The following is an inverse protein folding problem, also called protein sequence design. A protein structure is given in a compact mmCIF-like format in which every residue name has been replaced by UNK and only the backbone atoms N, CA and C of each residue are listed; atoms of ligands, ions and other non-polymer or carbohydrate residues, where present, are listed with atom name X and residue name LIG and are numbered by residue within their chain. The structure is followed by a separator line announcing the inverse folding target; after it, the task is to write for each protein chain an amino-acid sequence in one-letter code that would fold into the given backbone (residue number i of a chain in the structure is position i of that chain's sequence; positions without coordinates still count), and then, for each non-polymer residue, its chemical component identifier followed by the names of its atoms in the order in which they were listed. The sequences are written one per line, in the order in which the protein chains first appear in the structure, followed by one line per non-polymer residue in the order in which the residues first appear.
data_IF_884424625034
#
_entry.id   IF_884424625034
#
_cell.length_a   1.000
_cell.length_b   1.000
_cell.length_c   1.000
_cell.angle_alpha   90.00
_cell.angle_beta   90.00
_cell.angle_gamma   90.00
#
_symmetry.space_group_name_H-M   'P 1'
#
loop_
_entity.id
_entity.type
_entity.pdbx_description
1 polymer ?
#
# COMPACT_ATOMS: atom_id res chain seq x y z
N UNK A 1 30.14 -2.77 -37.72
CA UNK A 1 31.07 -3.03 -36.95
C UNK A 1 29.83 -1.89 -35.86
N UNK A 2 28.90 -2.64 -34.83
CA UNK A 2 28.14 -1.84 -33.94
C UNK A 2 28.58 -2.23 -32.93
N UNK A 3 29.13 -1.12 -32.12
CA UNK A 3 30.14 -0.94 -30.76
C UNK A 3 28.69 -1.01 -29.43
N UNK A 4 28.99 -1.49 -28.72
CA UNK A 4 28.47 -1.81 -27.60
C UNK A 4 28.48 -0.82 -26.43
N UNK A 5 27.54 -0.15 -26.34
CA UNK A 5 27.37 1.16 -25.24
C UNK A 5 26.12 0.61 -23.49
N UNK A 6 26.74 -0.07 -23.26
CA UNK A 6 25.60 0.04 -21.60
C UNK A 6 27.02 -0.46 -20.79
N UNK A 7 27.34 0.54 -20.20
CA UNK A 7 28.31 0.82 -18.67
C UNK A 7 27.18 1.85 -18.31
N UNK A 8 26.35 0.58 -17.05
CA UNK A 8 26.21 1.20 -15.57
C UNK A 8 27.48 1.92 -15.18
N UNK A 9 27.04 3.30 -14.50
CA UNK A 9 27.86 3.79 -14.12
C UNK A 9 27.82 3.50 -12.03
N UNK A 10 28.44 2.51 -12.26
CA UNK A 10 28.59 1.99 -10.45
C UNK A 10 29.97 2.89 -10.10
N UNK A 11 29.82 3.85 -9.36
CA UNK A 11 30.84 4.66 -9.04
C UNK A 11 30.60 4.61 -7.23
N UNK A 12 31.51 3.64 -6.46
CA UNK A 12 31.41 4.05 -5.01
C UNK A 12 33.03 4.90 -5.26
N UNK A 13 32.57 5.99 -4.88
CA UNK A 13 33.77 7.10 -4.17
C UNK A 13 33.20 7.35 -2.81
N UNK A 14 34.32 7.40 -2.03
CA UNK A 14 34.10 7.76 -0.42
C UNK A 14 34.10 9.56 -0.12
N UNK A 15 33.10 9.78 0.47
CA UNK A 15 32.72 10.93 0.81
C UNK A 15 33.76 11.95 1.74
N UNK A 16 35.05 12.55 0.85
CA UNK A 16 35.57 13.79 1.34
C UNK A 16 35.47 14.80 0.37
N UNK A 17 34.94 16.16 0.98
CA UNK A 17 34.93 17.00 0.13
C UNK A 17 34.03 18.18 -0.12
N UNK A 18 33.76 19.45 -0.29
CA UNK A 18 32.71 19.93 -0.11
C UNK A 18 32.80 20.44 -1.53
N UNK A 19 31.69 20.18 -2.64
CA UNK A 19 31.38 20.90 -3.89
C UNK A 19 29.63 21.25 -4.00
N UNK A 20 28.94 22.09 -4.70
CA UNK A 20 27.80 22.09 -4.84
C UNK A 20 27.71 20.90 -5.89
N UNK A 21 26.88 19.70 -5.58
CA UNK A 21 26.84 18.29 -6.07
C UNK A 21 25.28 18.44 -6.34
N UNK A 22 24.63 18.02 -7.10
CA UNK A 22 23.01 17.84 -7.58
C UNK A 22 22.66 17.29 -6.46
N UNK A 23 21.91 17.34 -5.73
CA UNK A 23 21.65 16.33 -4.41
C UNK A 23 20.87 15.12 -5.04
N UNK A 24 21.62 13.85 -4.53
CA UNK A 24 21.05 12.61 -4.89
C UNK A 24 19.54 13.14 -4.56
N UNK A 25 18.25 12.46 -5.34
CA UNK A 25 16.83 12.21 -4.42
C UNK A 25 16.70 10.82 -3.79
N UNK A 26 16.48 11.07 -2.93
CA UNK A 26 16.25 10.01 -1.63
C UNK A 26 15.06 9.18 -1.56
N UNK A 27 13.55 9.94 -2.19
CA UNK A 27 12.58 9.65 -2.06
C UNK A 27 12.50 8.90 -3.41
N UNK A 28 11.94 7.66 -3.53
CA UNK A 28 11.67 7.10 -5.35
C UNK A 28 10.47 7.47 -5.48
N UNK A 29 9.61 6.51 -6.19
CA UNK A 29 8.23 6.47 -6.51
C UNK A 29 7.39 6.35 -5.19
N UNK A 30 7.16 5.84 -4.27
CA UNK A 30 6.93 5.77 -3.09
C UNK A 30 7.58 5.02 -2.23
N UNK A 31 7.79 6.61 -0.95
CA UNK A 31 9.64 6.50 0.27
C UNK A 31 10.83 6.01 -0.13
N UNK A 32 11.69 6.16 0.97
CA UNK A 32 12.76 6.15 0.89
C UNK A 32 12.86 4.37 0.79
N UNK A 33 13.65 3.39 0.01
CA UNK A 33 14.22 1.92 0.15
C UNK A 33 15.21 2.09 0.01
N UNK A 34 15.75 0.61 -0.04
CA UNK A 34 17.21 -0.02 0.53
C UNK A 34 17.62 -1.32 0.54
N UNK A 35 18.54 -1.70 0.40
CA UNK A 35 19.17 -2.93 1.20
C UNK A 35 19.63 -2.78 2.46
N UNK A 36 19.11 -3.50 3.32
CA UNK A 36 19.15 -3.38 4.46
C UNK A 36 20.60 -3.78 5.11
N UNK A 37 21.17 -3.29 6.12
CA UNK A 37 22.66 -3.44 6.42
C UNK A 37 23.98 -2.67 5.05
N UNK A 38 23.20 -2.34 3.98
CA UNK A 38 23.94 -2.00 2.91
C UNK A 38 24.56 -0.60 2.69
N UNK A 39 22.79 0.07 1.98
CA UNK A 39 22.83 1.51 1.64
C UNK A 39 21.58 1.89 2.77
N UNK A 40 20.64 1.40 3.14
CA UNK A 40 19.95 1.42 4.36
C UNK A 40 20.44 1.13 5.30
N UNK A 41 20.92 1.20 6.10
CA UNK A 41 21.46 1.64 7.61
C UNK A 41 20.47 1.87 8.60
N UNK A 42 20.98 1.57 10.03
CA UNK A 42 20.17 2.14 11.59
C UNK A 42 20.57 3.42 11.49
N UNK A 43 21.97 3.58 10.80
CA UNK A 43 22.45 5.39 10.94
C UNK A 43 21.40 6.19 10.00
N UNK A 44 21.46 5.48 8.74
CA UNK A 44 20.63 6.54 8.00
C UNK A 44 19.13 6.42 8.15
N UNK A 45 18.36 5.53 8.65
CA UNK A 45 17.23 5.50 9.55
C UNK A 45 16.86 6.68 10.26
N UNK A 46 17.87 6.70 11.56
CA UNK A 46 17.97 7.59 12.35
C UNK A 46 17.75 8.58 11.55
N UNK A 47 18.97 9.54 10.73
CA UNK A 47 18.88 11.08 10.25
C UNK A 47 17.43 10.95 9.15
N UNK A 48 17.08 9.97 8.66
CA UNK A 48 15.38 10.05 7.48
C UNK A 48 14.38 10.40 8.72
N UNK A 49 14.39 9.52 9.97
CA UNK A 49 13.81 9.89 10.45
C UNK A 49 13.52 10.96 11.26
N UNK A 50 14.89 11.49 11.93
CA UNK A 50 14.89 13.39 12.54
C UNK A 50 14.51 13.91 11.33
N UNK A 51 14.99 13.68 10.21
CA UNK A 51 14.19 14.67 9.24
C UNK A 51 12.65 15.02 8.90
N UNK A 52 11.66 14.05 9.24
CA UNK A 52 11.01 13.25 8.56
C UNK A 52 9.94 13.72 10.65
N UNK A 53 10.92 14.22 11.58
CA UNK A 53 10.36 14.46 12.97
C UNK A 53 10.36 15.95 12.52
N UNK A 54 11.01 16.62 12.23
CA UNK A 54 11.30 17.69 11.99
C UNK A 54 10.24 18.53 10.95
N UNK A 55 9.87 17.64 9.87
CA UNK A 55 9.12 18.32 9.17
C UNK A 55 7.89 17.96 10.00
N UNK A 56 7.41 16.79 10.95
CA UNK A 56 6.18 16.69 11.53
C UNK A 56 6.13 17.91 12.30
N UNK A 57 7.23 18.03 12.85
CA UNK A 57 7.36 18.90 14.17
C UNK A 57 6.71 18.86 15.52
N UNK A 58 4.95 18.21 15.97
CA UNK A 58 4.96 18.02 16.84
C UNK A 58 3.79 16.87 16.85
N UNK A 59 3.27 16.54 18.01
CA UNK A 59 2.07 15.20 18.05
C UNK A 59 2.16 13.94 18.07
N UNK A 60 1.40 12.85 17.92
CA UNK A 60 1.53 11.56 17.71
C UNK A 60 1.70 10.72 16.47
N UNK A 61 2.79 10.13 16.39
CA UNK A 61 2.62 9.66 15.02
C UNK A 61 2.38 8.50 14.95
N UNK A 62 1.49 7.85 14.28
CA UNK A 62 1.28 5.89 14.40
C UNK A 62 2.79 4.95 13.18
N UNK A 63 3.34 3.91 13.92
CA UNK A 63 4.15 3.36 13.44
C UNK A 63 3.83 2.47 12.98
N UNK A 64 3.54 1.96 11.75
CA UNK A 64 3.46 0.12 11.83
C UNK A 64 4.61 -0.58 10.87
N UNK A 65 4.67 -1.54 10.67
CA UNK A 65 5.91 -2.57 9.84
C UNK A 65 5.38 -3.33 9.33
N UNK A 66 5.47 -4.07 8.22
CA UNK A 66 5.67 -5.49 7.24
C UNK A 66 6.00 -6.50 7.91
N UNK A 67 5.87 -7.68 7.42
CA UNK A 67 6.52 -9.02 8.03
C UNK A 67 8.31 -8.80 7.64
N UNK A 68 8.70 -8.37 7.28
CA UNK A 68 10.13 -8.45 6.92
C UNK A 68 10.89 -8.29 7.90
N UNK A 69 12.00 -9.76 7.71
CA UNK A 69 12.49 -9.94 9.02
C UNK A 69 13.55 -8.22 10.14
N UNK A 70 13.80 -7.60 8.99
CA UNK A 70 14.56 -6.14 9.78
C UNK A 70 13.15 -5.14 10.14
N UNK A 71 12.41 -5.29 9.96
CA UNK A 71 10.61 -4.24 10.16
C UNK A 71 10.86 -4.15 11.23
N UNK A 72 10.75 -5.25 12.45
CA UNK A 72 10.62 -4.68 13.75
C UNK A 72 11.83 -4.40 14.45
N UNK A 73 13.05 -4.54 13.92
CA UNK A 73 14.04 -3.91 14.30
C UNK A 73 14.40 -2.43 13.82
N UNK A 74 14.08 -1.65 12.57
CA UNK A 74 13.44 -0.63 12.03
C UNK A 74 12.88 0.14 12.69
N UNK A 75 11.85 -0.44 13.36
CA UNK A 75 10.63 0.06 13.59
C UNK A 75 10.97 0.70 15.42
N UNK A 76 11.78 -0.04 16.01
CA UNK A 76 12.72 0.28 17.38
C UNK A 76 13.24 1.77 17.07
N UNK A 77 14.47 1.90 16.22
CA UNK A 77 15.05 2.93 15.79
C UNK A 77 13.63 3.85 15.47
N UNK A 78 13.23 4.09 14.31
CA UNK A 78 11.63 4.47 14.25
C UNK A 78 11.40 5.45 15.54
N UNK A 79 10.96 4.71 16.44
CA UNK A 79 9.79 5.07 17.48
C UNK A 79 11.18 5.57 18.24
N UNK A 80 12.20 5.52 18.86
CA UNK A 80 13.26 5.90 19.34
C UNK A 80 13.68 7.44 19.51
N UNK A 81 13.83 7.73 17.89
CA UNK A 81 14.02 8.53 17.49
C UNK A 81 13.06 9.72 17.69
N UNK A 82 11.85 9.77 17.16
CA UNK A 82 10.83 10.20 17.13
C UNK A 82 10.99 10.82 18.29
N UNK A 83 10.60 9.75 19.84
CA UNK A 83 10.73 10.11 20.95
C UNK A 83 11.89 11.27 21.39
N UNK A 84 13.26 10.87 20.97
CA UNK A 84 14.32 11.67 21.37
C UNK A 84 14.16 13.21 20.81
N UNK A 85 13.20 13.38 19.47
CA UNK A 85 13.12 14.78 18.86
C UNK A 85 11.84 15.54 19.21
N UNK A 86 11.31 14.69 20.62
CA UNK A 86 10.13 15.10 21.21
C UNK A 86 8.72 15.01 21.04
N UNK A 87 8.61 13.99 20.03
CA UNK A 87 7.49 13.53 19.02
C UNK A 87 6.97 11.92 19.73
N UNK A 88 5.96 11.78 20.30
CA UNK A 88 5.65 10.69 20.78
C UNK A 88 4.97 9.82 19.61
N UNK A 89 4.95 8.77 19.92
CA UNK A 89 4.75 7.75 19.03
C UNK A 89 4.11 6.22 19.52
N UNK A 90 2.96 5.85 18.90
CA UNK A 90 1.77 4.90 18.72
C UNK A 90 2.60 3.82 17.63
N UNK A 91 2.46 2.50 18.34
CA UNK A 91 3.43 1.56 17.45
C UNK A 91 2.54 0.78 16.88
N UNK A 92 1.56 0.55 16.17
CA UNK A 92 0.39 -0.54 15.30
C UNK A 92 0.83 -1.42 15.15
N UNK A 93 2.19 -2.10 14.98
CA UNK A 93 3.03 -3.21 15.02
C UNK A 93 3.10 -3.67 13.48
N UNK A 94 2.79 -4.79 13.73
CA UNK A 94 3.02 -5.43 12.17
C UNK A 94 1.42 -5.65 11.57
N UNK A 95 1.33 -4.50 10.45
CA UNK A 95 -0.13 -3.96 9.71
C UNK A 95 -0.06 -3.94 8.29
N UNK A 96 -1.10 -4.29 7.69
CA UNK A 96 -1.11 -3.65 6.29
C UNK A 96 -0.63 -2.21 5.84
N UNK A 97 0.08 -1.79 4.77
CA UNK A 97 0.32 -0.34 4.56
C UNK A 97 -1.38 0.61 4.50
N UNK A 98 -2.41 0.30 3.91
CA UNK A 98 -3.66 0.70 3.92
C UNK A 98 -3.74 1.11 5.60
N UNK A 99 -3.53 -0.48 6.22
CA UNK A 99 -3.93 -0.70 7.50
C UNK A 99 -3.74 1.18 8.41
N UNK A 100 -2.44 0.86 7.96
CA UNK A 100 -1.89 2.45 8.74
C UNK A 100 -2.14 3.46 8.14
N UNK A 101 -2.40 4.00 7.03
CA UNK A 101 -2.64 4.57 6.66
C UNK A 101 -4.44 4.74 6.79
N UNK A 102 -5.26 4.16 6.63
CA UNK A 102 -6.65 4.40 7.62
C UNK A 102 -6.76 4.78 8.68
N UNK A 103 -5.92 4.11 10.05
CA UNK A 103 -5.87 4.01 10.98
C UNK A 103 -4.89 5.80 11.22
N UNK A 104 -3.78 6.14 10.79
CA UNK A 104 -3.61 7.05 10.93
C UNK A 104 -4.79 8.57 10.19
N UNK A 105 -5.17 8.79 9.45
CA UNK A 105 -7.13 9.57 9.75
C UNK A 105 -7.60 9.35 10.49
N UNK A 106 -8.05 8.46 10.61
CA UNK A 106 -9.26 8.06 10.95
C UNK A 106 -9.09 7.96 13.28
N UNK A 107 -8.31 7.64 13.66
CA UNK A 107 -7.82 8.24 15.24
C UNK A 107 -7.43 9.10 15.71
N UNK A 108 -6.88 9.90 13.89
CA UNK A 108 -6.53 11.26 14.35
C UNK A 108 -5.35 11.19 14.81
N UNK A 109 -4.33 10.75 14.20
CA UNK A 109 -2.77 10.83 14.42
C UNK A 109 -2.22 11.85 13.53
N UNK A 110 -1.01 12.23 13.87
CA UNK A 110 -1.07 13.60 13.31
C UNK A 110 -0.04 13.70 11.80
N UNK A 111 0.37 12.08 11.99
CA UNK A 111 0.66 11.48 10.63
C UNK A 111 1.48 9.85 10.99
N UNK A 112 1.62 9.30 10.02
CA UNK A 112 2.29 7.75 10.34
C UNK A 112 3.43 7.68 9.10
N UNK A 113 4.17 6.74 10.20
CA UNK A 113 5.43 6.10 9.36
C UNK A 113 5.11 4.95 9.20
N UNK A 114 5.34 4.00 7.64
CA UNK A 114 5.28 2.66 7.43
C UNK A 114 6.43 1.99 7.05
N UNK A 115 6.89 1.35 7.72
CA UNK A 115 8.27 0.17 7.79
C UNK A 115 7.91 -0.93 6.71
N UNK A 116 8.51 -0.41 5.24
CA UNK A 116 8.41 -1.67 4.16
C UNK A 116 9.27 -1.16 3.11
N UNK A 117 9.20 -2.37 2.13
CA UNK A 117 9.87 -2.31 0.86
C UNK A 117 8.42 -2.50 -0.40
N UNK A 118 7.19 -2.77 0.28
CA UNK A 118 6.34 -3.46 -0.65
C UNK A 118 7.00 -4.79 -1.17
N UNK A 119 6.74 -4.70 -2.55
CA UNK A 119 7.00 -6.00 -3.55
C UNK A 119 8.44 -6.04 -3.80
N UNK A 120 9.46 -5.46 -3.29
CA UNK A 120 10.77 -5.32 -3.13
C UNK A 120 11.44 -6.89 -2.78
N UNK A 121 12.76 -7.46 -3.04
CA UNK A 121 13.33 -8.56 -2.49
C UNK A 121 13.00 -8.81 -1.21
N UNK A 122 13.45 -10.17 -0.28
CA UNK A 122 13.58 -9.74 0.97
C UNK A 122 14.28 -9.04 2.08
N UNK A 123 16.43 -8.73 0.95
CA UNK A 123 16.92 -7.51 1.69
C UNK A 123 16.59 -6.53 1.80
N UNK A 124 15.64 -5.95 0.77
CA UNK A 124 15.21 -4.80 1.19
C UNK A 124 14.13 -3.99 2.14
N UNK A 125 14.14 -2.82 2.55
CA UNK A 125 13.38 -2.52 3.46
C UNK A 125 13.11 -0.64 3.06
N UNK A 126 12.53 -0.10 3.64
CA UNK A 126 12.09 1.47 3.41
C UNK A 126 11.22 2.33 4.86
N UNK A 127 11.26 3.53 4.19
CA UNK A 127 10.23 4.20 5.29
C UNK A 127 9.05 5.00 4.31
N UNK A 128 8.15 4.83 4.79
CA UNK A 128 7.14 5.62 3.89
C UNK A 128 6.14 6.58 5.08
N UNK A 129 6.77 7.90 4.75
CA UNK A 129 5.72 8.72 5.92
C UNK A 129 4.72 8.63 4.88
N UNK A 130 3.35 8.89 5.92
CA UNK A 130 1.68 9.24 5.34
C UNK A 130 1.02 10.20 7.05
N UNK A 131 0.92 11.56 5.71
CA UNK A 131 0.22 12.58 6.28
C UNK A 131 -0.89 12.10 7.10
N UNK A 132 -1.54 13.26 7.70
CA UNK A 132 -2.68 13.15 8.54
C UNK A 132 -4.18 12.56 8.09
N UNK A 133 -4.13 13.30 6.87
CA UNK A 133 -4.81 13.11 5.91
C UNK A 133 -5.35 11.05 5.62
N UNK A 134 -4.23 10.65 5.98
CA UNK A 134 -4.14 9.08 5.53
C UNK A 134 -3.58 8.70 4.23
N UNK A 135 -3.00 9.59 3.51
CA UNK A 135 -1.94 9.52 2.09
C UNK A 135 -0.89 9.76 2.25
N UNK A 136 -0.01 9.08 1.29
CA UNK A 136 1.21 9.11 1.42
C UNK A 136 1.32 10.72 1.24
N UNK A 137 2.74 11.36 1.89
CA UNK A 137 2.81 12.65 1.71
C UNK A 137 3.39 12.70 -0.05
N UNK A 138 2.69 14.37 0.07
CA UNK A 138 3.26 14.94 -1.37
C UNK A 138 4.59 15.03 -1.75
N UNK A 139 4.75 15.24 -3.00
CA UNK A 139 5.86 15.29 -3.73
C UNK A 139 6.87 16.77 -3.39
N UNK A 140 5.89 17.89 -2.84
CA UNK A 140 6.74 18.92 -1.96
C UNK A 140 6.70 19.10 -0.42
N UNK A 141 6.48 17.98 0.20
CA UNK A 141 6.79 17.49 1.30
C UNK A 141 7.76 16.89 1.46
N UNK A 142 8.04 15.71 0.20
CA UNK A 142 9.23 14.13 0.04
C UNK A 142 10.68 16.14 -0.07
N UNK A 143 10.53 16.98 -0.83
CA UNK A 143 11.48 17.50 -1.20
C UNK A 143 12.00 18.73 -0.14
N UNK A 144 11.35 18.58 1.12
CA UNK A 144 11.26 19.52 2.55
C UNK A 144 12.16 18.54 3.21
N UNK A 145 11.68 17.30 3.45
CA UNK A 145 12.24 15.89 4.04
C UNK A 145 13.74 16.08 3.68
N UNK A 146 13.88 15.96 2.08
CA UNK A 146 15.04 15.38 1.48
C UNK A 146 16.26 16.97 2.06
N UNK A 147 15.41 18.61 1.85
CA UNK A 147 16.26 19.65 2.42
C UNK A 147 16.78 19.49 3.44
N UNK A 148 15.84 19.34 4.27
CA UNK A 148 16.37 18.94 5.93
C UNK A 148 17.49 17.48 5.85
N UNK A 149 16.99 16.55 5.92
CA UNK A 149 18.05 15.65 5.38
C UNK A 149 19.49 15.92 5.09
N UNK A 150 19.92 16.29 3.43
CA UNK A 150 20.68 16.90 3.37
C UNK A 150 21.80 18.00 3.91
N UNK A 151 20.91 18.83 4.31
CA UNK A 151 21.42 19.93 5.36
C UNK A 151 21.96 19.44 6.92
N UNK A 152 21.10 18.01 7.07
CA UNK A 152 21.15 17.68 8.65
C UNK A 152 20.82 19.06 9.56
N UNK A 153 19.42 19.83 8.79
CA UNK A 153 19.05 21.01 9.81
C UNK A 153 17.84 19.98 10.44
N UNK A 154 18.12 19.48 11.65
CA UNK A 154 17.40 18.80 12.50
C UNK A 154 16.97 19.17 13.78
N UNK A 155 15.65 19.51 14.37
CA UNK A 155 15.27 19.91 15.54
C UNK A 155 15.82 18.73 16.38
N UNK A 156 16.69 18.52 17.23
CA UNK A 156 17.23 18.27 18.73
C UNK A 156 16.22 18.60 19.69
N UNK A 157 15.57 17.82 20.76
CA UNK A 157 15.11 18.64 21.55
C UNK A 157 15.80 17.64 22.71
N UNK A 158 16.26 18.75 23.64
CA UNK A 158 17.28 18.10 24.93
C UNK A 158 16.87 18.02 26.05
N UNK A 159 15.23 18.50 26.24
CA UNK A 159 14.54 19.08 27.43
C UNK A 159 13.59 18.23 27.50
N UNK A 160 12.86 18.02 26.32
CA UNK A 160 11.48 16.97 26.40
C UNK A 160 11.11 15.94 25.32
N UNK A 161 11.13 14.81 26.08
CA UNK A 161 11.34 13.92 24.78
C UNK A 161 9.72 12.79 25.14
N UNK A 162 9.75 12.54 24.11
CA UNK A 162 8.34 11.90 23.56
C UNK A 162 8.07 10.41 24.50
N UNK A 163 7.20 9.72 24.31
CA UNK A 163 6.93 8.30 24.74
C UNK A 163 6.50 7.56 23.69
N UNK A 164 6.56 6.22 23.54
CA UNK A 164 5.87 5.16 22.86
C UNK A 164 5.06 4.03 23.69
N UNK A 165 3.99 4.01 22.97
CA UNK A 165 2.53 3.26 23.18
C UNK A 165 2.59 2.34 21.93
N UNK A 166 1.62 1.27 22.45
CA UNK A 166 1.26 0.27 21.56
C UNK A 166 0.09 0.79 21.37
N UNK A 167 -0.20 0.71 20.21
CA UNK A 167 -1.79 1.04 19.44
C UNK A 167 -2.40 -0.70 19.00
N UNK A 168 -3.71 -0.80 19.42
CA UNK A 168 -4.74 -2.41 19.37
C UNK A 168 -5.70 -1.68 18.81
N UNK A 169 -5.77 -0.46 17.60
CA UNK A 169 -7.12 0.14 17.76
C UNK A 169 -7.54 -0.16 16.11
N UNK A 170 -5.70 0.08 15.29
CA UNK A 170 -5.78 0.56 13.91
C UNK A 170 -6.40 -0.94 13.37
N UNK A 171 -5.94 -2.10 13.51
CA UNK A 171 -6.56 -3.64 12.55
C UNK A 171 -8.58 -3.44 13.11
N UNK A 172 -8.86 -3.39 14.15
CA UNK A 172 -9.86 -3.41 13.88
C UNK A 172 -11.26 -2.05 13.15
N UNK A 173 -10.21 -0.47 13.54
CA UNK A 173 -10.62 0.59 12.86
C UNK A 173 -10.58 0.57 11.43
N UNK A 174 -9.70 -0.35 10.91
CA UNK A 174 -9.49 -0.79 9.75
C UNK A 174 -10.55 -1.66 8.91
N UNK A 175 -10.89 -2.53 9.60
CA UNK A 175 -11.58 -4.01 8.93
C UNK A 175 -13.17 -3.32 9.20
N UNK A 176 -13.49 -2.55 10.50
CA UNK A 176 -14.26 -1.87 10.44
C UNK A 176 -14.98 -0.71 9.24
N UNK A 177 -13.94 0.19 8.91
CA UNK A 177 -13.93 0.70 7.77
C UNK A 177 -14.28 0.33 6.43
N UNK A 178 -13.87 -0.90 5.88
CA UNK A 178 -14.12 -1.40 5.14
C UNK A 178 -15.60 -2.16 5.05
N UNK A 179 -16.14 -2.62 6.09
CA UNK A 179 -17.11 -3.38 5.92
C UNK A 179 -18.28 -2.29 6.16
N UNK A 180 -17.86 -1.07 6.33
CA UNK A 180 -18.87 0.15 6.16
C UNK A 180 -19.13 0.64 4.97
N UNK A 181 -18.39 0.03 4.01
CA UNK A 181 -18.17 0.48 2.63
C UNK A 181 -18.89 -0.54 1.50
N UNK A 182 -19.41 -2.19 2.07
CA UNK A 182 -20.41 -2.99 1.40
C UNK A 182 -21.47 -3.64 1.97
N UNK A 183 -21.88 -3.74 1.34
CA UNK A 183 -23.54 -4.58 1.43
C UNK A 183 -23.10 -6.27 2.29
N UNK A 184 -23.04 -6.20 3.56
CA UNK A 184 -22.44 -7.69 3.97
C UNK A 184 -23.49 -8.38 4.30
N UNK A 185 -25.03 -7.99 4.04
CA UNK A 185 -25.99 -9.03 3.82
C UNK A 185 -25.98 -10.05 2.73
N UNK A 186 -25.57 -9.29 2.06
CA UNK A 186 -25.97 -9.15 0.02
C UNK A 186 -24.86 -10.64 0.46
N UNK A 187 -23.19 -10.25 0.53
CA UNK A 187 -21.82 -10.89 1.00
C UNK A 187 -22.33 -11.86 1.40
N UNK A 188 -22.91 -12.42 2.55
CA UNK A 188 -23.38 -13.15 3.32
C UNK A 188 -24.22 -14.49 2.55
N UNK A 189 -25.24 -13.81 2.17
CA UNK A 189 -26.55 -14.78 1.44
C UNK A 189 -25.84 -15.70 0.73
N UNK A 190 -24.95 -15.31 0.12
CA UNK A 190 -23.83 -15.98 -1.39
C UNK A 190 -23.13 -17.25 -0.60
N UNK A 191 -23.08 -17.04 0.85
CA UNK A 191 -21.66 -18.08 1.15
C UNK A 191 -20.31 -18.50 0.29
N UNK A 192 -20.00 -17.15 0.05
CA UNK A 192 -18.87 -17.66 -0.97
C UNK A 192 -17.31 -18.32 -0.49
N UNK A 193 -16.96 -18.83 -1.00
CA UNK A 193 -15.88 -19.55 -0.88
C UNK A 193 -14.53 -19.15 -1.58
N UNK A 194 -13.71 -18.39 -0.99
CA UNK A 194 -12.20 -17.33 -1.55
C UNK A 194 -10.78 -17.87 -1.10
N UNK A 195 -10.25 -18.12 -2.39
CA UNK A 195 -8.95 -18.70 -1.88
C UNK A 195 -8.23 -17.20 -2.04
N UNK A 196 -7.03 -17.40 -0.86
CA UNK A 196 -6.55 -16.34 -0.29
C UNK A 196 -4.94 -16.74 -0.14
N UNK A 197 -3.77 -15.85 -0.99
CA UNK A 197 -2.74 -16.45 -1.11
C UNK A 197 -1.96 -14.70 -0.56
N UNK A 198 -1.67 -14.92 0.46
CA UNK A 198 -1.20 -13.73 1.59
C UNK A 198 0.42 -13.69 1.57
N UNK A 199 1.23 -14.34 0.65
CA UNK A 199 2.70 -14.71 -0.02
C UNK A 199 3.08 -13.88 1.26
N UNK A 200 3.35 -14.85 1.96
CA UNK A 200 3.85 -14.97 3.43
C UNK A 200 3.71 -12.73 4.25
N UNK A 201 2.99 -12.14 3.28
CA UNK A 201 2.73 -10.70 3.90
C UNK A 201 2.05 -10.16 5.07
N UNK A 202 1.93 -8.93 5.22
CA UNK A 202 1.55 -7.88 6.11
C UNK A 202 -0.18 -8.43 5.66
N UNK A 203 -0.86 -8.72 4.69
CA UNK A 203 -2.68 -8.93 4.83
C UNK A 203 -2.71 -10.33 5.57
N UNK A 204 -1.62 -11.13 6.01
CA UNK A 204 -2.48 -12.23 7.38
C UNK A 204 -3.02 -11.88 8.23
N UNK A 205 -2.78 -10.85 8.61
CA UNK A 205 -2.89 -10.13 9.80
C UNK A 205 -4.70 -9.74 9.81
N UNK A 206 -5.43 -9.36 8.50
CA UNK A 206 -6.46 -8.50 8.59
C UNK A 206 -7.53 -9.76 7.20
N UNK A 207 -7.02 -10.41 5.83
CA UNK A 207 -8.00 -10.60 4.99
C UNK A 207 -8.57 -11.97 4.78
N UNK A 208 -7.97 -12.60 6.19
CA UNK A 208 -8.62 -13.68 7.13
C UNK A 208 -10.10 -13.76 7.81
N UNK A 209 -9.32 -12.44 8.49
CA UNK A 209 -10.68 -11.79 9.15
C UNK A 209 -11.79 -11.39 9.14
N UNK A 210 -10.77 -10.24 7.71
CA UNK A 210 -11.87 -9.98 7.30
C UNK A 210 -13.13 -10.68 6.34
N UNK A 211 -12.56 -11.83 5.76
CA UNK A 211 -13.71 -12.73 4.90
C UNK A 211 -14.46 -13.26 5.82
N UNK A 212 -14.05 -13.82 6.88
CA UNK A 212 -14.81 -14.32 8.21
C UNK A 212 -15.84 -13.27 8.76
N UNK A 213 -15.44 -11.76 8.83
CA UNK A 213 -16.24 -11.33 8.91
C UNK A 213 -17.91 -11.13 8.05
N UNK A 214 -17.25 -11.06 6.62
CA UNK A 214 -17.95 -10.92 5.54
C UNK A 214 -18.81 -12.15 5.62
N UNK A 215 -18.66 -13.24 6.17
CA UNK A 215 -19.34 -14.55 6.16
C UNK A 215 -18.89 -15.58 4.79
N UNK A 216 -17.64 -15.57 4.59
CA UNK A 216 -17.06 -16.04 3.52
C UNK A 216 -16.33 -16.98 4.09
N UNK A 217 -15.88 -18.57 3.39
CA UNK A 217 -15.33 -19.35 3.70
C UNK A 217 -13.90 -19.36 2.86
N UNK A 218 -13.10 -19.91 3.85
CA UNK A 218 -11.25 -19.16 3.04
C UNK A 218 -11.02 -20.35 3.07
N UNK A 219 -9.51 -20.46 1.91
CA UNK A 219 -8.44 -21.14 1.89
C UNK A 219 -7.30 -20.35 1.72
N UNK A 220 -6.71 -20.66 2.85
CA UNK A 220 -5.35 -19.75 2.77
C UNK A 220 -4.30 -20.59 2.67
N UNK A 221 -3.27 -19.64 1.71
CA UNK A 221 -2.03 -20.26 1.35
C UNK A 221 -0.99 -19.37 1.58
N UNK A 222 0.00 -19.66 1.84
CA UNK A 222 1.09 -19.01 2.07
C UNK A 222 0.96 -17.98 3.14
N UNK A 223 0.00 -18.35 4.37
CA UNK A 223 -0.54 -17.36 5.24
C UNK A 223 0.54 -17.30 7.07
N UNK A 224 2.00 -17.65 6.66
CA UNK A 224 2.48 -17.66 8.00
C UNK A 224 3.81 -16.52 7.65
N UNK A 225 3.75 -15.46 8.05
CA UNK A 225 4.20 -14.45 8.42
C UNK A 225 5.98 -15.20 7.99
N UNK A 226 6.68 -14.58 6.60
CA UNK A 226 7.72 -14.78 6.71
C UNK A 226 8.43 -14.09 6.13
N UNK A 227 8.95 -13.20 6.63
CA UNK A 227 10.29 -12.37 6.19
C UNK A 227 11.16 -12.17 5.36
N UNK A 228 11.35 -13.79 4.44
CA UNK A 228 11.89 -14.07 3.00
C UNK A 228 11.22 -14.48 2.18
N UNK A 229 9.47 -14.11 2.80
CA UNK A 229 8.52 -14.47 1.45
C UNK A 229 8.89 -15.78 0.47
N UNK A 230 8.78 -16.81 1.40
CA UNK A 230 9.75 -18.27 0.85
C UNK A 230 8.58 -18.76 -0.38
N UNK A 231 7.01 -18.81 0.36
CA UNK A 231 6.04 -19.07 -0.56
C UNK A 231 6.19 -19.19 -2.36
N UNK A 232 6.45 -17.45 -2.67
CA UNK A 232 5.92 -16.84 -3.71
C UNK A 232 7.01 -15.71 -3.74
N UNK A 233 7.47 -15.13 -3.28
CA UNK A 233 8.17 -13.71 -3.44
C UNK A 233 6.87 -12.88 -2.68
N UNK A 234 7.55 -11.52 -2.42
CA UNK A 234 6.53 -10.46 -2.50
C UNK A 234 5.83 -9.81 -3.25
N UNK A 235 5.88 -9.83 -4.53
CA UNK A 235 5.77 -9.53 -5.51
C UNK A 235 4.56 -10.57 -6.23
N UNK A 236 2.94 -10.80 -6.41
CA UNK A 236 2.34 -11.25 -7.11
C UNK A 236 2.07 -10.94 -8.33
N UNK A 237 2.90 -12.41 -9.27
CA UNK A 237 3.12 -11.79 -10.81
C UNK A 237 2.51 -13.24 -11.46
N UNK A 238 1.64 -13.03 -12.82
CA UNK A 238 1.58 -14.52 -13.42
C UNK A 238 2.49 -15.45 -13.12
N UNK A 239 3.75 -15.29 -13.11
CA UNK A 239 4.25 -16.53 -12.85
C UNK A 239 4.54 -17.29 -11.52
N UNK A 240 4.09 -16.65 -10.68
CA UNK A 240 4.35 -17.34 -9.32
C UNK A 240 2.71 -17.37 -8.35
N UNK A 241 1.59 -17.64 -9.34
CA UNK A 241 0.21 -17.52 -8.60
C UNK A 241 0.00 -19.04 -9.18
N UNK A 242 1.08 -19.73 -9.60
CA UNK A 242 0.13 -21.35 -10.10
C UNK A 242 -0.84 -21.74 -8.74
N UNK A 243 -0.10 -21.79 -8.01
CA UNK A 243 -0.99 -21.88 -6.52
C UNK A 243 -1.81 -21.83 -5.92
N UNK A 244 -2.03 -20.10 -6.44
CA UNK A 244 -3.34 -19.92 -6.52
C UNK A 244 -4.83 -20.28 -6.96
N UNK A 245 -4.23 -20.48 -8.37
CA UNK A 245 -5.25 -21.06 -9.61
C UNK A 245 -5.42 -22.67 -9.37
N UNK A 246 -4.48 -23.02 -8.70
CA UNK A 246 -4.65 -24.41 -8.59
C UNK A 246 -5.21 -24.76 -7.37
N UNK A 247 -5.24 -24.00 -6.23
CA UNK A 247 -6.06 -23.47 -4.57
C UNK A 247 -7.41 -23.50 -5.06
N UNK A 248 -7.89 -22.31 -6.35
CA UNK A 248 -9.39 -22.21 -6.62
C UNK A 248 -9.71 -23.07 -7.06
N UNK A 249 -9.17 -23.90 -8.13
CA UNK A 249 -10.05 -25.17 -8.85
C UNK A 249 -10.56 -26.18 -8.08
N UNK A 250 -8.80 -26.58 -7.43
CA UNK A 250 -9.21 -27.97 -6.72
C UNK A 250 -10.13 -27.29 -5.31
N UNK A 251 -10.50 -26.84 -4.94
CA UNK A 251 -11.63 -26.23 -3.74
C UNK A 251 -12.78 -26.17 -4.64
N UNK A 252 -12.83 -25.53 -5.45
CA UNK A 252 -14.29 -24.80 -6.34
C UNK A 252 -14.34 -23.52 -4.99
N UNK A 253 -13.53 -22.49 -5.13
CA UNK A 253 -13.63 -21.41 -4.98
C UNK A 253 -14.15 -19.90 -5.66
N UNK A 254 -14.84 -19.67 -4.91
CA UNK A 254 -15.99 -18.85 -6.49
C UNK A 254 -14.75 -17.40 -6.74
N UNK A 255 -13.24 -17.28 -5.58
CA UNK A 255 -12.76 -15.99 -6.31
C UNK A 255 -11.26 -16.64 -5.75
N UNK A 256 -10.05 -16.16 -6.19
CA UNK A 256 -9.07 -16.15 -5.38
C UNK A 256 -8.32 -14.48 -5.71
N UNK A 257 -7.67 -14.26 -4.72
CA UNK A 257 -6.58 -13.40 -4.95
C UNK A 257 -5.72 -13.48 -4.13
N UNK A 258 -4.19 -12.45 -4.18
CA UNK A 258 -3.12 -12.68 -4.07
C UNK A 258 -2.63 -11.65 -3.53
N UNK A 259 -2.13 -11.10 -2.75
CA UNK A 259 -1.18 -9.38 -2.07
C UNK A 259 0.00 -9.19 -2.05
N UNK A 260 0.43 -8.39 -2.37
CA UNK A 260 1.97 -7.77 -1.97
C UNK A 260 2.08 -8.15 -1.16
N UNK A 261 3.59 -7.97 -0.39
CA UNK A 261 4.32 -7.98 0.67
C UNK A 261 3.41 -6.92 2.14
N UNK A 262 3.21 -5.74 1.33
CA UNK A 262 2.34 -4.85 2.10
C UNK A 262 1.14 -4.23 2.13
N UNK A 263 0.98 -5.31 1.20
CA UNK A 263 -0.70 -5.58 1.10
C UNK A 263 -1.86 -4.55 0.77
N UNK A 264 -0.92 -3.45 -0.06
CA UNK A 264 -1.86 -2.60 -0.91
C UNK A 264 -2.43 -2.72 -2.09
N UNK A 265 -2.06 -3.79 -3.28
CA UNK A 265 -2.04 -4.58 -4.19
C UNK A 265 -2.40 -5.84 -3.83
N UNK A 266 -3.25 -5.94 -5.37
CA UNK A 266 -4.42 -7.29 -5.12
C UNK A 266 -4.16 -7.76 -6.63
N UNK A 267 -3.97 -9.20 -6.58
CA UNK A 267 -4.28 -9.68 -8.22
C UNK A 267 -5.28 -10.53 -8.02
N UNK A 268 -6.01 -10.66 -8.66
CA UNK A 268 -7.25 -11.77 -8.44
C UNK A 268 -7.40 -12.79 -9.92
N UNK A 269 -8.04 -13.94 -9.90
CA UNK A 269 -7.81 -15.05 -10.36
C UNK A 269 -9.40 -15.44 -10.03
N UNK A 270 -10.34 -15.99 -11.15
CA UNK A 270 -11.98 -16.12 -11.47
C UNK A 270 -12.21 -17.51 -10.74
N UNK A 271 -13.20 -18.03 -10.70
CA UNK A 271 -13.72 -19.29 -10.21
C UNK A 271 -13.14 -20.49 -11.07
N UNK A 272 -12.60 -20.29 -12.16
CA UNK A 272 -11.73 -20.85 -13.93
C UNK A 272 -10.27 -21.22 -13.29
N UNK A 273 -10.01 -20.61 -12.40
CA UNK A 273 -8.02 -20.42 -12.32
C UNK A 273 -8.00 -19.51 -13.47
N UNK A 274 -8.09 -18.76 -13.50
CA UNK A 274 -7.81 -17.53 -14.59
C UNK A 274 -7.49 -16.40 -13.44
N UNK A 275 -6.06 -15.80 -14.14
CA UNK A 275 -5.95 -14.64 -13.38
C UNK A 275 -6.42 -13.61 -14.25
N UNK A 276 -6.73 -12.34 -13.45
CA UNK A 276 -7.18 -10.91 -13.67
C UNK A 276 -6.02 -10.21 -13.95
N UNK A 277 -5.64 -9.10 -14.63
CA UNK A 277 -4.59 -8.43 -14.98
C UNK A 277 -4.78 -7.08 -13.51
N UNK A 278 -4.38 -6.49 -13.29
CA UNK A 278 -4.36 -5.39 -12.47
C UNK A 278 -5.74 -4.41 -13.20
N UNK A 279 -4.96 -3.80 -14.84
CA UNK A 279 -6.14 -3.44 -14.95
C UNK A 279 -7.84 -4.04 -15.39
N UNK A 280 -7.53 -5.21 -15.51
CA UNK A 280 -9.01 -5.61 -16.05
C UNK A 280 -9.86 -5.65 -14.77
N UNK A 281 -9.12 -6.29 -13.39
CA UNK A 281 -9.36 -5.89 -12.29
C UNK A 281 -10.29 -4.55 -11.51
N UNK A 282 -9.59 -3.61 -12.21
CA UNK A 282 -9.50 -2.17 -11.77
C UNK A 282 -10.97 -1.62 -13.11
N UNK A 283 -11.42 -2.17 -14.51
CA UNK A 283 -11.86 -1.92 -14.74
C UNK A 283 -13.27 -2.62 -14.76
N UNK A 284 -13.04 -3.50 -14.22
CA UNK A 284 -15.27 -4.32 -13.46
C UNK A 284 -15.05 -3.82 -12.43
N UNK A 285 -14.37 -3.13 -11.58
CA UNK A 285 -14.59 -2.60 -9.90
C UNK A 285 -15.51 -1.19 -10.40
N UNK A 286 -14.68 -0.41 -11.56
CA UNK A 286 -14.91 0.80 -11.71
C UNK A 286 -16.51 0.85 -12.50
N UNK A 287 -16.61 -0.14 -13.44
CA UNK A 287 -18.19 -0.39 -13.79
C UNK A 287 -19.07 -0.49 -13.31
N UNK A 288 -18.68 -1.57 -11.98
CA UNK A 288 -19.26 -1.92 -10.94
C UNK A 288 -19.79 -0.60 -9.93
N UNK A 289 -18.99 0.12 -9.80
CA UNK A 289 -19.15 1.03 -8.85
C UNK A 289 -19.55 2.38 -9.50
N UNK A 290 -19.28 2.45 -10.85
CA UNK A 290 -19.68 3.97 -11.39
C UNK A 290 -21.40 4.03 -12.05
N UNK A 291 -21.73 2.78 -12.29
CA UNK A 291 -22.91 2.66 -12.32
C UNK A 291 -24.18 2.74 -10.77
N UNK A 292 -23.74 2.47 -9.87
CA UNK A 292 -23.80 3.04 -8.51
C UNK A 292 -23.53 4.48 -8.54
N UNK A 293 -22.63 4.85 -8.55
CA UNK A 293 -22.62 6.16 -8.79
C UNK A 293 -22.07 6.94 -9.64
N UNK A 294 -22.73 7.29 -10.86
CA UNK A 294 -22.91 8.76 -11.82
C UNK A 294 -21.90 9.71 -11.56
N UNK A 295 -21.70 9.87 -12.36
CA UNK A 295 -21.12 11.44 -12.24
C UNK A 295 -19.52 11.78 -11.46
N UNK A 296 -19.10 10.38 -11.65
CA UNK A 296 -18.45 10.53 -10.61
C UNK A 296 -16.71 11.07 -11.36
N UNK A 297 -15.16 10.76 -10.19
CA UNK A 297 -14.09 10.94 -11.20
C UNK A 297 -13.30 10.02 -10.83
N UNK A 298 -12.80 9.01 -12.17
CA UNK A 298 -11.67 8.56 -12.09
C UNK A 298 -10.03 9.14 -11.70
N UNK A 299 -8.96 8.83 -11.67
CA UNK A 299 -7.85 8.86 -11.46
C UNK A 299 -6.85 7.49 -11.80
N UNK A 300 -6.44 7.88 -12.53
CA UNK A 300 -5.01 6.58 -13.52
C UNK A 300 -3.92 7.74 -14.04
N UNK A 301 -2.99 6.15 -14.34
CA UNK A 301 -1.92 6.70 -14.95
C UNK A 301 -2.29 6.33 -16.33
N UNK A 302 -0.92 7.39 -16.78
CA UNK A 302 -1.26 7.61 -18.65
C UNK A 302 -1.03 6.37 -19.24
N UNK A 303 -0.61 5.31 -18.75
CA UNK A 303 0.22 4.28 -19.01
C UNK A 303 -1.37 3.42 -18.75
N UNK A 304 -2.48 3.70 -18.42
CA UNK A 304 -3.13 2.57 -17.87
C UNK A 304 -3.93 3.03 -19.49
N UNK A 305 -4.81 1.40 -19.82
CA UNK A 305 -5.00 1.95 -20.88
C UNK A 305 -6.49 2.10 -21.26
N UNK A 306 -7.06 2.46 -22.32
CA UNK A 306 -7.84 3.17 -22.39
C UNK A 306 -9.66 3.01 -22.81
N UNK A 307 -9.68 1.48 -22.26
CA UNK A 307 -10.90 1.05 -21.98
C UNK A 307 -11.67 1.78 -20.99
N UNK A 308 -11.19 2.11 -19.79
CA UNK A 308 -12.07 2.98 -18.63
C UNK A 308 -12.20 4.39 -19.16
N UNK A 309 -12.45 5.09 -20.54
CA UNK A 309 -12.88 5.84 -21.07
C UNK A 309 -14.24 5.23 -21.94
N UNK A 310 -14.40 4.56 -21.88
CA UNK A 310 -15.88 4.04 -22.62
C UNK A 310 -16.77 3.95 -20.85
N UNK A 311 -16.28 2.96 -19.96
CA UNK A 311 -17.20 3.35 -19.10
C UNK A 311 -17.43 4.81 -17.93
N UNK A 312 -16.21 5.57 -17.85
CA UNK A 312 -17.10 6.52 -17.63
C UNK A 312 -17.94 7.13 -18.43
N UNK A 313 -17.73 7.31 -19.93
CA UNK A 313 -18.90 8.05 -20.84
C UNK A 313 -20.02 7.46 -20.50
N UNK A 314 -20.09 6.37 -20.10
CA UNK A 314 -21.61 5.54 -20.14
C UNK A 314 -22.19 5.77 -18.88
N UNK A 315 -21.53 6.23 -17.81
CA UNK A 315 -22.10 6.54 -16.36
C UNK A 315 -21.92 8.58 -15.83
N UNK A 316 -21.82 9.43 -17.34
CA UNK A 316 -21.67 10.75 -16.93
C UNK A 316 -20.29 10.83 -16.38
N UNK A 317 -19.15 9.73 -15.95
CA UNK A 317 -18.47 10.26 -15.38
C UNK A 317 -17.04 10.59 -16.02
N UNK A 318 -15.78 11.20 -15.30
CA UNK A 318 -14.68 11.51 -16.25
C UNK A 318 -13.76 10.92 -15.22
N UNK A 319 -12.41 10.52 -16.56
CA UNK A 319 -11.17 10.57 -16.29
C UNK A 319 -10.03 10.95 -15.99
N UNK A 320 -9.00 11.57 -15.06
CA UNK A 320 -7.93 12.37 -15.01
C UNK A 320 -6.83 11.11 -15.55
N UNK A 321 -5.88 11.75 -15.93
CA UNK A 321 -4.88 11.34 -16.19
C UNK A 321 -3.57 11.57 -15.50
N UNK A 322 -2.68 11.13 -14.59
CA UNK A 322 -1.43 11.67 -14.07
C UNK A 322 -0.13 11.01 -14.36
N UNK A 323 1.14 11.41 -13.69
CA UNK A 323 2.32 10.76 -14.39
C UNK A 323 2.40 9.37 -13.21
N UNK A 324 3.15 8.25 -14.07
CA UNK A 324 2.75 6.68 -13.46
C UNK A 324 3.67 7.20 -11.87
N UNK A 325 3.07 6.41 -10.62
CA UNK A 325 3.40 6.39 -9.26
C UNK A 325 2.06 6.96 -8.48
N UNK A 326 2.09 6.04 -7.22
CA UNK A 326 0.21 5.39 -6.32
C UNK A 326 0.47 7.36 -5.61
N UNK A 327 2.09 7.93 -5.12
CA UNK A 327 1.49 9.18 -5.13
C UNK A 327 0.88 10.04 -5.56
N UNK A 328 1.10 10.26 -6.99
CA UNK A 328 0.44 10.81 -8.13
C UNK A 328 -1.00 10.65 -7.90
N UNK A 329 -1.28 9.49 -8.00
CA UNK A 329 -2.72 9.18 -8.30
C UNK A 329 -3.41 9.90 -7.35
N UNK A 330 -2.89 9.16 -5.60
CA UNK A 330 -3.30 9.49 -4.54
C UNK A 330 -4.02 10.53 -4.50
N UNK A 331 -2.41 11.56 -4.24
CA UNK A 331 -2.84 13.13 -3.91
C UNK A 331 -3.82 13.74 -4.85
N UNK A 332 -3.72 13.58 -6.51
CA UNK A 332 -5.24 13.68 -7.66
C UNK A 332 -5.79 13.33 -6.82
N UNK A 333 -5.90 12.18 -6.46
CA UNK A 333 -7.37 11.67 -6.34
C UNK A 333 -8.25 12.46 -5.03
N UNK A 334 -7.18 12.95 -3.95
CA UNK A 334 -8.13 13.58 -2.74
C UNK A 334 -7.98 14.99 -3.06
N UNK A 335 -7.28 15.66 -4.44
CA UNK A 335 -7.52 17.19 -4.50
C UNK A 335 -8.50 17.08 -5.41
N UNK A 336 -9.00 16.42 -6.47
CA UNK A 336 -10.67 16.11 -6.79
C UNK A 336 -11.54 15.37 -6.35
N UNK A 337 -11.46 15.11 -4.99
CA UNK A 337 -12.64 14.15 -4.22
C UNK A 337 -13.07 13.28 -5.18
N UNK A 338 -11.94 12.07 -5.87
CA UNK A 338 -12.12 11.01 -7.04
C UNK A 338 -12.60 9.93 -6.11
N UNK A 339 -13.56 9.21 -6.79
CA UNK A 339 -14.35 7.89 -6.20
C UNK A 339 -13.53 6.78 -6.53
N UNK A 340 -12.68 6.79 -7.80
CA UNK A 340 -11.96 5.92 -8.05
C UNK A 340 -10.21 6.20 -8.17
N UNK A 341 -9.13 5.43 -7.99
CA UNK A 341 -7.94 5.46 -8.53
C UNK A 341 -7.39 4.24 -8.79
N UNK A 342 -6.85 3.59 -9.54
CA UNK A 342 -5.91 2.63 -9.96
C UNK A 342 -4.63 2.53 -10.80
N UNK A 343 -3.79 1.91 -10.74
CA UNK A 343 -2.64 1.79 -11.52
C UNK A 343 -2.71 0.25 -12.29
N UNK A 344 -2.07 -0.41 -13.46
CA UNK A 344 -1.69 -1.34 -13.82
C UNK A 344 -1.70 -2.52 -13.01
N UNK A 345 -0.38 -2.47 -11.90
CA UNK A 345 -0.03 -3.05 -11.27
C UNK A 345 -0.94 -3.60 -9.98
N UNK A 346 -2.10 -3.30 -10.37
CA UNK A 346 -3.17 -4.24 -9.05
C UNK A 346 -3.52 -3.63 -7.95
N UNK A 347 -2.84 -1.90 -7.97
CA UNK A 347 -3.37 -1.14 -7.15
C UNK A 347 -4.77 -0.13 -6.99
N UNK A 348 -5.55 -0.98 -6.74
CA UNK A 348 -7.25 -0.02 -6.67
C UNK A 348 -7.46 0.65 -5.35
N UNK A 349 -7.87 1.58 -5.48
CA UNK A 349 -8.15 2.54 -3.99
C UNK A 349 -9.72 3.30 -4.50
N UNK A 350 -10.45 3.56 -3.48
CA UNK A 350 -11.58 3.87 -3.42
C UNK A 350 -11.85 4.78 -2.25
N UNK A 351 -11.93 6.09 -2.95
CA UNK A 351 -12.08 7.61 -2.27
C UNK A 351 -12.91 7.64 -1.15
N UNK A 352 -14.41 6.37 -1.10
CA UNK A 352 -15.06 6.40 0.38
C UNK A 352 -14.71 6.10 1.19
N UNK A 353 -13.66 4.88 1.21
CA UNK A 353 -12.83 5.28 1.86
C UNK A 353 -11.69 5.59 2.58
N UNK A 354 -10.20 5.31 1.78
CA UNK A 354 -9.31 6.11 1.80
C UNK A 354 -8.64 6.43 0.25
N UNK A 355 -8.12 7.46 0.14
CA UNK A 355 -7.70 7.82 -1.26
C UNK A 355 -6.09 7.05 -1.35
N UNK A 356 -5.95 5.91 -1.22
CA UNK A 356 -4.58 4.78 -1.18
C UNK A 356 -5.04 3.66 -1.61
N UNK A 357 -3.90 3.16 -1.82
CA UNK A 357 -3.80 1.45 -2.58
C UNK A 357 -3.90 0.54 -1.41
N UNK A 358 -5.39 0.05 -1.51
CA UNK A 358 -5.64 -0.92 -0.36
C UNK A 358 -6.24 -1.78 -0.81
N UNK A 359 -5.45 -3.45 -1.07
CA UNK A 359 -5.54 -4.36 -1.29
C UNK A 359 -6.95 -5.05 -0.41
N UNK A 360 -7.22 -5.20 0.82
CA UNK A 360 -8.32 -5.41 2.03
C UNK A 360 -9.64 -4.60 0.88
N UNK A 361 -9.28 -3.82 1.09
CA UNK A 361 -10.57 -2.74 0.27
C UNK A 361 -11.43 -3.36 -0.79
N UNK A 362 -10.17 -3.40 -1.88
CA UNK A 362 -10.45 -4.16 -3.43
C UNK A 362 -11.35 -5.35 -2.83
N UNK A 363 -10.56 -5.92 -2.22
CA UNK A 363 -11.29 -7.93 -2.20
C UNK A 363 -12.44 -7.42 -1.43
N UNK A 364 -12.70 -6.73 -0.60
CA UNK A 364 -14.08 -6.69 0.09
C UNK A 364 -15.51 -6.14 -1.13
N UNK A 365 -14.57 -4.90 -2.12
CA UNK A 365 -15.61 -4.89 -3.41
C UNK A 365 -15.77 -5.55 -4.06
N UNK A 366 -15.05 -7.10 -4.31
CA UNK A 366 -14.80 -7.95 -5.16
C UNK A 366 -16.25 -8.98 -4.87
N UNK A 367 -15.82 -9.14 -3.86
CA UNK A 367 -16.95 -9.95 -2.95
C UNK A 367 -18.14 -9.73 -2.74
N UNK A 368 -18.06 -8.49 -3.13
CA UNK A 368 -19.58 -7.34 -2.90
C UNK A 368 -20.38 -7.34 -4.72
N UNK A 369 -19.38 -7.39 -5.45
CA UNK A 369 -19.20 -7.63 -7.05
C UNK A 369 -19.88 -9.19 -7.44
N UNK A 370 -19.26 -9.85 -7.13
CA UNK A 370 -19.46 -11.14 -7.43
C UNK A 370 -20.84 -11.82 -6.79
N UNK A 371 -21.27 -10.68 -5.92
CA UNK A 371 -22.65 -11.57 -5.26
C UNK A 371 -23.99 -10.79 -5.88
N UNK A 372 -23.74 -9.97 -6.74
CA UNK A 372 -24.49 -9.53 -7.77
C UNK A 372 -24.69 -10.33 -8.80
N UNK A 373 -25.41 -11.74 -8.93
CA UNK A 373 -25.63 -12.18 -10.21
C UNK A 373 -25.62 -11.28 -11.52
N UNK A 374 -26.96 -10.53 -11.61
CA UNK A 374 -27.11 -9.74 -12.71
C UNK A 374 -25.61 -9.11 -13.60
N UNK A 375 -24.63 -9.04 -12.65
CA UNK A 375 -23.59 -8.16 -13.43
C UNK A 375 -22.46 -9.49 -13.97
N UNK A 376 -22.12 -10.34 -13.16
CA UNK A 376 -21.77 -11.71 -13.75
C UNK A 376 -21.97 -11.82 -14.80
N UNK A 377 -22.94 -11.78 -15.32
CA UNK A 377 -23.41 -12.38 -16.80
C UNK A 377 -23.56 -10.75 -17.88
N UNK A 378 -23.08 -9.70 -17.27
CA UNK A 378 -22.77 -9.02 -18.17
C UNK A 378 -21.24 -9.05 -18.53
N UNK A 379 -20.28 -9.60 -17.73
CA UNK A 379 -18.95 -9.64 -17.93
C UNK A 379 -18.36 -10.91 -18.17
N UNK A 380 -19.12 -11.33 -18.71
CA UNK A 380 -18.72 -13.06 -19.42
C UNK A 380 -18.66 -12.79 -20.86
#
# INVERSE_FOLDING_TARGET
RLGDSRKLCVTTDKFIGIGLHCMGKLFGTNGVRGVFSEDFTLEFVHDLVLSISTYFKEGTILVGYDGRNSSKVISKIVCSTLNSAGINSDLAGLVPTPCLEFATKTLGYNGGIMITASHNPPEYNGIKPVASDGVEISREDENVIEEIFFQKNWNQNTSEFGSTKNDDRSIQTYLDGIKSQVDISKIKSKNLKVALDLGNGAQTITAIKLCEQLGCETIAINQEIDGTFSGRGPEPTPYNLEELSSAVVNNNADLGVAFDGDGDRSIFCDNTGKLLSGDKSALLLSNYLLKKNPNSKVVTCINSGNSIDEIVTQTDSTVIRTKVGSVEVSRKMLSENALIGFEENGGFMFGKHNHVRDGGMTLALFLELISNKDIIEELA
#
